data_IF_156901377997
#
_entry.id   IF_156901377997
#
_cell.length_a   1.000
_cell.length_b   1.000
_cell.length_c   1.000
_cell.angle_alpha   90.00
_cell.angle_beta   90.00
_cell.angle_gamma   90.00
#
_symmetry.space_group_name_H-M   'P 1'
#
loop_
_entity.id
_entity.type
_entity.pdbx_description
1 polymer ?
#
# COMPACT_ATOMS: atom_id res chain seq x y z
N UNK A 1 25.69 13.54 -13.20
CA UNK A 1 24.45 12.73 -12.93
C UNK A 1 23.17 12.85 -13.90
N UNK A 2 23.17 11.61 -14.64
CA UNK A 2 22.19 11.84 -15.16
C UNK A 2 20.86 11.98 -14.73
N UNK A 3 19.80 13.26 -14.79
CA UNK A 3 18.53 13.22 -14.41
C UNK A 3 17.67 12.83 -15.66
N UNK A 4 18.21 12.32 -15.86
CA UNK A 4 17.24 11.33 -17.04
C UNK A 4 15.97 10.66 -16.51
N UNK A 5 14.86 10.64 -15.83
CA UNK A 5 13.81 9.66 -15.91
C UNK A 5 12.93 9.59 -17.10
N UNK A 6 13.33 9.00 -17.95
CA UNK A 6 12.54 7.90 -19.04
C UNK A 6 11.25 7.39 -18.06
N UNK A 7 10.35 8.22 -18.08
CA UNK A 7 8.69 7.24 -17.57
C UNK A 7 9.00 5.81 -18.27
N UNK A 8 9.54 4.97 -17.53
CA UNK A 8 9.13 3.29 -17.95
C UNK A 8 7.52 2.96 -18.14
N UNK A 9 7.09 2.63 -18.81
CA UNK A 9 5.97 1.76 -18.80
C UNK A 9 5.15 1.01 -17.68
N UNK A 10 3.82 0.91 -17.42
CA UNK A 10 3.96 0.17 -15.75
C UNK A 10 4.31 -1.52 -15.99
N UNK A 11 4.71 -1.80 -17.20
CA UNK A 11 4.76 -3.33 -17.27
C UNK A 11 6.46 -3.78 -16.60
N UNK A 12 6.86 -2.19 -16.59
CA UNK A 12 8.56 -2.64 -15.95
C UNK A 12 8.27 -2.19 -14.27
N UNK A 13 7.21 -2.25 -13.69
CA UNK A 13 6.80 -2.26 -12.42
C UNK A 13 6.97 -3.48 -11.78
N UNK A 14 7.31 -3.46 -10.97
CA UNK A 14 7.53 -5.37 -10.22
C UNK A 14 7.11 -5.28 -8.83
N UNK A 15 7.67 -4.22 -8.25
CA UNK A 15 7.66 -4.14 -6.44
C UNK A 15 6.80 -2.71 -6.12
N UNK A 16 6.28 -2.90 -5.01
CA UNK A 16 5.66 -1.10 -4.96
C UNK A 16 5.75 -1.80 -3.17
N UNK A 17 5.97 -1.10 -2.71
CA UNK A 17 5.48 -1.28 -0.98
C UNK A 17 4.58 -0.48 -0.70
N UNK A 18 3.87 -0.55 0.63
CA UNK A 18 3.11 0.24 1.23
C UNK A 18 3.67 0.16 2.54
N UNK A 19 3.99 1.93 3.18
CA UNK A 19 4.51 2.19 4.41
C UNK A 19 3.08 2.82 5.29
N UNK A 20 2.56 2.67 6.44
CA UNK A 20 1.94 3.40 6.81
C UNK A 20 0.69 2.09 7.71
N UNK A 21 -0.42 2.92 8.23
CA UNK A 21 -1.43 1.86 8.57
C UNK A 21 -2.27 1.91 7.02
N UNK A 22 -2.94 0.64 7.26
CA UNK A 22 -3.83 -0.45 6.00
C UNK A 22 -5.01 0.63 6.08
N UNK A 23 -5.64 1.37 4.77
CA UNK A 23 -6.73 2.10 4.59
C UNK A 23 -7.50 1.80 3.36
N UNK A 24 -8.64 2.39 2.95
CA UNK A 24 -8.72 2.17 1.60
C UNK A 24 -7.94 3.21 0.41
N UNK A 25 -6.61 3.89 0.70
CA UNK A 25 -5.99 3.97 -0.20
C UNK A 25 -4.88 2.90 -0.34
N UNK A 26 -4.43 2.22 0.57
CA UNK A 26 -3.57 0.61 0.11
C UNK A 26 -4.48 -0.27 -0.32
N UNK A 27 -5.42 -0.02 0.23
CA UNK A 27 -6.86 -1.41 -0.68
C UNK A 27 -6.92 -1.38 -2.13
N UNK A 28 -6.93 -0.28 -2.42
CA UNK A 28 -7.12 -0.09 -3.80
C UNK A 28 -5.99 -0.13 -4.66
N UNK A 29 -4.57 0.29 -4.10
CA UNK A 29 -3.10 0.08 -4.60
C UNK A 29 -2.99 -1.33 -4.65
N UNK A 30 -3.30 -2.53 -3.61
CA UNK A 30 -3.18 -3.40 -2.96
C UNK A 30 -3.60 -4.02 -4.30
N UNK A 31 -4.90 -3.59 -4.62
CA UNK A 31 -5.65 -4.57 -6.10
C UNK A 31 -5.09 -3.71 -7.34
N UNK A 32 -5.33 -3.11 -7.46
CA UNK A 32 -4.10 -2.23 -9.03
C UNK A 32 -3.25 -3.29 -9.42
N UNK A 33 -2.09 -3.15 -8.43
CA UNK A 33 -1.30 -3.61 -8.18
C UNK A 33 -1.22 -5.14 -8.67
N UNK A 34 -1.88 -6.48 -7.84
CA UNK A 34 -1.71 -7.55 -8.22
C UNK A 34 -2.86 -7.65 -9.17
N UNK A 35 -3.66 -7.02 -9.94
CA UNK A 35 -4.19 -7.32 -11.40
C UNK A 35 -3.12 -7.28 -12.48
N UNK A 36 -1.95 -6.06 -12.18
CA UNK A 36 -1.75 -5.48 -13.08
C UNK A 36 -0.39 -6.64 -13.45
N UNK A 37 0.12 -7.30 -12.01
CA UNK A 37 1.02 -8.61 -11.86
C UNK A 37 2.13 -7.23 -11.13
N UNK A 38 2.10 -6.82 -10.47
CA UNK A 38 2.84 -6.04 -9.49
C UNK A 38 2.62 -6.83 -8.08
N UNK A 39 3.88 -7.40 -7.54
CA UNK A 39 3.79 -7.46 -6.25
C UNK A 39 4.38 -6.54 -5.11
N UNK A 40 2.59 -6.45 -4.13
CA UNK A 40 2.25 -5.43 -3.63
C UNK A 40 3.05 -5.86 -1.71
N UNK A 41 3.72 -4.95 -1.21
CA UNK A 41 4.53 -5.46 -0.03
C UNK A 41 3.74 -4.43 0.96
N UNK A 42 3.16 -4.97 2.45
CA UNK A 42 2.29 -4.20 3.16
C UNK A 42 3.28 -4.46 4.41
N UNK A 43 3.63 -2.84 4.33
CA UNK A 43 4.57 -2.98 6.27
C UNK A 43 3.54 -1.63 6.68
N UNK A 44 2.82 -2.46 7.59
CA UNK A 44 1.46 -1.95 8.33
C UNK A 44 1.76 -2.60 9.75
N UNK A 45 1.87 -1.76 10.89
CA UNK A 45 1.10 -2.93 11.86
C UNK A 45 -0.07 -2.99 12.64
N UNK A 46 -1.10 -2.06 11.85
CA UNK A 46 -2.80 -1.84 11.56
C UNK A 46 -2.97 -1.82 10.74
N UNK A 47 -4.66 -1.95 10.49
CA UNK A 47 -5.60 -1.71 9.33
C UNK A 47 -6.86 -1.48 10.34
N UNK A 48 -7.19 -0.27 9.55
CA UNK A 48 -8.08 0.19 9.33
C UNK A 48 -9.58 -0.82 9.65
N UNK A 49 -10.19 -0.67 10.63
CA UNK A 49 -11.35 -1.73 10.50
C UNK A 49 -12.71 -1.53 9.34
N UNK A 50 -12.61 -0.23 9.45
CA UNK A 50 -13.60 0.30 9.09
C UNK A 50 -13.39 -0.06 7.11
N UNK A 51 -12.01 0.06 6.74
CA UNK A 51 -11.65 -0.58 5.45
C UNK A 51 -11.42 -2.09 4.87
N UNK A 52 -11.35 -2.88 5.83
CA UNK A 52 -11.09 -4.24 5.64
C UNK A 52 -12.45 -4.43 4.43
N UNK A 53 -12.17 -5.40 3.82
CA UNK A 53 -12.88 -5.85 2.77
C UNK A 53 -12.43 -7.47 2.65
N UNK A 54 -13.33 -8.15 3.47
CA UNK A 54 -12.38 -9.86 3.45
C UNK A 54 -12.37 -10.78 1.69
N UNK A 55 -13.36 -10.26 1.17
CA UNK A 55 -13.33 -11.30 -0.23
C UNK A 55 -12.43 -10.50 -1.12
N UNK A 56 -12.49 -8.89 -0.86
CA UNK A 56 -11.62 -8.59 -1.93
C UNK A 56 -9.84 -8.52 -0.89
N UNK A 57 -9.70 -9.20 0.03
CA UNK A 57 -8.51 -9.72 0.00
C UNK A 57 -8.05 -10.79 -0.12
N UNK A 58 -9.16 -11.92 0.17
CA UNK A 58 -9.04 -12.76 -0.29
C UNK A 58 -8.36 -13.27 -1.85
N UNK A 59 -9.18 -12.31 -2.50
CA UNK A 59 -8.88 -12.48 -4.34
C UNK A 59 -7.62 -11.66 -3.98
N UNK A 60 -7.18 -10.86 -3.59
CA UNK A 60 -5.80 -10.48 -3.73
C UNK A 60 -4.35 -11.01 -3.15
N UNK A 61 -4.76 -11.78 -2.42
CA UNK A 61 -3.98 -12.65 -1.28
C UNK A 61 -3.41 -14.29 -2.55
N UNK A 62 -4.63 -14.66 -2.91
CA UNK A 62 -4.85 -15.75 -3.50
C UNK A 62 -4.01 -15.42 -4.76
N UNK A 63 -3.38 -14.16 -5.85
CA UNK A 63 -2.74 -14.45 -6.71
C UNK A 63 -1.45 -14.63 -6.40
N UNK A 64 -1.02 -14.84 -4.53
CA UNK A 64 0.39 -15.19 -4.34
C UNK A 64 1.49 -13.34 -4.49
N UNK A 65 0.73 -12.55 -5.12
CA UNK A 65 1.61 -11.40 -5.36
C UNK A 65 1.47 -9.80 -4.26
N UNK A 66 0.73 -10.35 -3.00
CA UNK A 66 0.88 -9.66 -1.89
C UNK A 66 1.86 -10.80 -0.48
N UNK A 67 2.10 -9.31 0.23
CA UNK A 67 3.43 -9.87 0.91
C UNK A 67 3.07 -9.10 2.01
N UNK A 68 2.83 -9.47 3.57
CA UNK A 68 2.77 -8.23 4.90
C UNK A 68 3.98 -8.90 5.55
N UNK A 69 4.54 -8.04 6.05
CA UNK A 69 6.04 -7.55 6.76
C UNK A 69 6.19 -6.51 7.50
N UNK A 70 6.35 -7.04 8.67
CA UNK A 70 7.24 -5.67 9.36
C UNK A 70 8.56 -5.48 9.42
N UNK A 71 9.07 -6.51 9.01
CA UNK A 71 10.51 -6.11 8.82
C UNK A 71 10.79 -5.29 7.19
N UNK A 72 11.51 -3.97 7.85
CA UNK A 72 11.70 -2.66 6.95
C UNK A 72 12.47 -2.76 5.84
N UNK A 73 13.95 -3.78 6.14
CA UNK A 73 14.70 -3.82 5.21
C UNK A 73 14.51 -5.26 4.14
N UNK A 74 13.71 -6.08 4.68
CA UNK A 74 13.11 -6.84 3.81
C UNK A 74 11.94 -6.42 2.76
N UNK A 75 11.70 -5.81 3.12
CA UNK A 75 10.23 -4.73 2.40
C UNK A 75 10.59 -4.28 1.37
N UNK A 76 11.77 -3.61 1.51
CA UNK A 76 12.42 -2.18 0.83
C UNK A 76 13.33 -2.99 -0.27
N UNK A 77 13.75 -3.85 -0.28
CA UNK A 77 14.60 -4.73 -1.36
C UNK A 77 14.01 -4.92 -2.43
N UNK A 78 14.79 -4.26 -3.45
CA UNK A 78 14.69 -4.07 -5.20
C UNK A 78 12.82 -3.42 -5.59
N UNK A 79 12.65 -2.39 -4.07
CA UNK A 79 11.10 -1.70 -4.65
C UNK A 79 11.12 -0.64 -5.71
N UNK A 80 10.35 -0.77 -6.63
CA UNK A 80 10.43 0.89 -7.27
C UNK A 80 9.71 1.53 -6.84
N UNK A 81 8.45 1.58 -6.33
CA UNK A 81 8.04 2.81 -5.38
C UNK A 81 7.63 2.36 -4.36
N UNK A 82 7.87 3.46 -3.44
CA UNK A 82 7.20 3.41 -1.49
C UNK A 82 5.99 3.88 -1.85
N UNK A 83 4.82 3.81 -1.18
CA UNK A 83 3.68 4.65 -0.96
C UNK A 83 3.32 4.79 0.45
N UNK A 84 2.70 5.58 0.52
CA UNK A 84 2.16 6.02 2.23
C UNK A 84 1.11 6.95 2.19
N UNK A 85 0.37 6.90 3.24
CA UNK A 85 -1.03 7.95 3.61
C UNK A 85 -1.17 8.50 4.85
N UNK A 86 -1.90 8.99 5.18
CA UNK A 86 -1.93 9.33 6.18
C UNK A 86 -2.29 8.39 7.48
N UNK A 87 -2.13 8.73 8.32
CA UNK A 87 -2.35 7.43 9.58
C UNK A 87 -3.86 7.26 10.60
N UNK A 88 -4.38 8.82 9.87
CA UNK A 88 -5.83 8.82 10.93
C UNK A 88 -6.92 9.34 9.60
N UNK A 89 -7.98 8.76 9.40
CA UNK A 89 -9.21 8.49 9.08
C UNK A 89 -9.42 10.35 8.92
N UNK A 90 -10.29 11.25 8.16
CA UNK A 90 -10.60 12.01 7.90
C UNK A 90 -11.71 12.40 9.07
N UNK A 91 -12.43 11.41 9.20
CA UNK A 91 -13.32 11.12 9.85
C UNK A 91 -13.22 11.85 11.59
N UNK A 92 -12.02 11.59 11.52
CA UNK A 92 -11.45 12.24 12.91
C UNK A 92 -11.38 13.78 12.90
N UNK A 93 -11.23 14.59 11.94
CA UNK A 93 -11.34 15.85 11.61
C UNK A 93 -12.82 16.48 11.33
N UNK A 94 -12.59 17.41 12.66
CA UNK A 94 -14.01 18.21 12.56
C UNK A 94 -13.57 20.08 12.57
N UNK A 95 -14.29 20.36 11.99
CA UNK A 95 -13.97 22.14 12.01
C UNK A 95 -12.26 22.58 12.38
N UNK A 96 -11.33 21.75 11.19
CA UNK A 96 -9.92 21.76 12.04
C UNK A 96 -9.00 21.15 13.20
N UNK A 97 -9.50 20.62 13.57
CA UNK A 97 -9.71 20.12 14.90
C UNK A 97 -9.86 18.18 14.98
N UNK A 98 -8.56 17.48 15.58
CA UNK A 98 -8.91 16.40 15.82
C UNK A 98 -9.32 16.14 16.83
N UNK A 99 -10.60 14.81 16.85
CA UNK A 99 -11.27 14.51 17.60
C UNK A 99 -10.47 13.49 18.27
N UNK A 100 -11.24 12.95 19.65
CA UNK A 100 -10.04 11.86 20.54
C UNK A 100 -10.38 10.54 19.71
N UNK A 101 -9.41 10.06 19.32
CA UNK A 101 -9.90 8.49 18.68
C UNK A 101 -9.59 7.65 19.98
#
# INVERSE_FOLDING_TARGET
MNYGRAFQGVDKIKRVAWLGIENNVSNTLMLACVKLGIQFIIVSPKADKSSIDAKLNKQAESTGLVIRTLDLQEALKDVNYIHTDTWMNMEFFTDGKVNRI
#
